data_IF_660447876608
#
_entry.id   IF_660447876608
#
_cell.length_a   1.000
_cell.length_b   1.000
_cell.length_c   1.000
_cell.angle_alpha   90.00
_cell.angle_beta   90.00
_cell.angle_gamma   90.00
#
_symmetry.space_group_name_H-M   'P 1'
#
loop_
_entity.id
_entity.type
_entity.pdbx_description
1 polymer ?
#
# COMPACT_ATOMS: atom_id res chain seq x y z
N UNK A 1 -18.11 -15.16 -14.68
CA UNK A 1 -19.27 -15.47 -13.60
C UNK A 1 -19.24 -14.46 -12.96
N UNK A 2 -20.34 -13.24 -13.68
CA UNK A 2 -20.08 -11.89 -12.81
C UNK A 2 -21.41 -12.47 -11.75
N UNK A 3 -20.71 -12.00 -10.15
CA UNK A 3 -21.96 -11.94 -9.37
C UNK A 3 -22.62 -11.06 -9.33
N UNK A 4 -24.20 -11.30 -9.13
CA UNK A 4 -25.45 -10.36 -9.41
C UNK A 4 -25.06 -8.81 -8.41
N UNK A 5 -24.02 -9.65 -7.22
CA UNK A 5 -23.78 -8.40 -6.08
C UNK A 5 -22.92 -7.46 -6.40
N UNK A 6 -22.33 -7.82 -6.66
CA UNK A 6 -20.78 -7.13 -7.54
C UNK A 6 -21.44 -5.82 -8.38
N UNK A 7 -21.50 -4.64 -7.42
CA UNK A 7 -21.45 -3.17 -7.88
C UNK A 7 -20.27 -2.78 -8.43
N UNK A 8 -19.77 -2.23 -9.49
CA UNK A 8 -18.75 -1.50 -9.69
C UNK A 8 -18.70 -0.13 -9.27
N UNK A 9 -19.89 0.47 -9.70
CA UNK A 9 -19.92 2.28 -9.55
C UNK A 9 -20.09 2.23 -7.75
N UNK A 10 -20.46 1.29 -6.96
CA UNK A 10 -20.29 1.52 -5.80
C UNK A 10 -19.09 1.27 -5.32
N UNK A 11 -18.53 0.32 -5.54
CA UNK A 11 -16.78 0.12 -5.26
C UNK A 11 -15.90 1.11 -5.59
N UNK A 12 -16.11 1.90 -6.68
CA UNK A 12 -15.23 2.62 -7.56
C UNK A 12 -15.61 3.97 -6.18
N UNK A 13 -16.41 4.49 -5.82
CA UNK A 13 -17.17 5.18 -4.69
C UNK A 13 -15.88 5.00 -3.36
N UNK A 14 -16.42 3.81 -3.24
CA UNK A 14 -15.90 3.53 -1.77
C UNK A 14 -14.01 3.37 -1.69
N UNK A 15 -13.35 3.21 -3.34
CA UNK A 15 -12.03 3.05 -2.94
C UNK A 15 -11.58 5.23 -3.17
N UNK A 16 -12.51 5.32 -4.15
CA UNK A 16 -11.95 7.07 -3.82
C UNK A 16 -12.30 7.33 -2.89
N UNK A 17 -12.85 7.50 -1.72
CA UNK A 17 -13.40 7.50 -0.39
C UNK A 17 -11.96 7.43 0.29
N UNK A 18 -11.53 5.85 0.20
CA UNK A 18 -10.29 5.61 0.53
C UNK A 18 -9.26 5.93 0.31
N UNK A 19 -8.88 6.34 -0.87
CA UNK A 19 -7.73 6.68 -1.68
C UNK A 19 -7.27 8.32 -0.84
N UNK A 20 -8.67 8.91 -1.11
CA UNK A 20 -8.41 10.66 -0.41
C UNK A 20 -8.18 10.62 0.90
N UNK A 21 -8.02 9.86 1.48
CA UNK A 21 -7.42 9.78 2.93
C UNK A 21 -6.35 9.87 2.96
N UNK A 22 -6.02 9.03 2.30
CA UNK A 22 -4.42 8.63 1.66
C UNK A 22 -3.22 9.70 1.43
N UNK A 23 -3.85 10.08 1.75
CA UNK A 23 -3.06 11.87 0.95
C UNK A 23 -2.34 12.55 1.86
N UNK A 24 -1.18 12.20 2.20
CA UNK A 24 -0.33 13.09 2.64
C UNK A 24 0.02 14.79 2.28
N UNK A 25 -0.08 15.79 3.87
CA UNK A 25 0.33 17.05 3.10
C UNK A 25 1.31 17.33 2.93
N UNK A 26 2.61 16.06 3.73
CA UNK A 26 4.23 16.10 3.44
C UNK A 26 4.53 15.07 3.15
N UNK A 27 5.70 14.38 2.83
CA UNK A 27 6.14 13.55 2.45
C UNK A 27 7.47 13.39 2.02
N UNK A 28 8.62 13.03 3.12
CA UNK A 28 9.88 13.16 3.13
C UNK A 28 10.65 11.51 3.09
N UNK A 29 11.69 11.68 2.96
CA UNK A 29 12.82 10.26 3.16
C UNK A 29 12.78 9.28 3.95
N UNK A 30 12.54 10.80 4.97
CA UNK A 30 12.40 9.99 6.44
C UNK A 30 10.47 9.47 6.99
N UNK A 31 9.69 10.01 6.49
CA UNK A 31 8.67 9.99 6.52
C UNK A 31 8.57 8.19 5.64
N UNK A 32 9.05 8.31 4.28
CA UNK A 32 9.31 7.05 3.53
C UNK A 32 9.90 5.87 3.93
N UNK A 33 10.53 5.90 5.12
CA UNK A 33 11.34 4.80 5.88
C UNK A 33 10.32 4.43 6.71
N UNK A 34 9.91 5.45 7.74
CA UNK A 34 9.28 5.17 8.73
C UNK A 34 7.74 4.39 8.35
N UNK A 35 7.39 4.23 7.24
CA UNK A 35 5.73 4.13 6.60
C UNK A 35 6.44 2.56 5.80
N UNK A 36 7.47 2.71 5.54
CA UNK A 36 7.95 0.90 4.74
C UNK A 36 7.80 -0.05 6.36
N UNK A 37 9.09 0.69 7.06
CA UNK A 37 9.14 0.49 8.29
C UNK A 37 7.87 -0.66 8.87
N UNK A 38 6.99 0.15 9.21
CA UNK A 38 5.41 -0.17 9.75
C UNK A 38 4.90 -1.20 8.73
N UNK A 39 4.54 -0.94 7.72
CA UNK A 39 4.24 -1.85 6.44
C UNK A 39 4.93 -3.06 6.70
N UNK A 40 6.05 -2.96 6.38
CA UNK A 40 7.21 -4.59 6.45
C UNK A 40 6.34 -5.22 8.23
N UNK A 41 6.56 -5.04 9.22
CA UNK A 41 6.22 -5.16 10.34
C UNK A 41 4.77 -5.65 10.76
N UNK A 42 3.95 -4.72 9.87
CA UNK A 42 2.43 -4.88 9.77
C UNK A 42 2.58 -6.32 9.27
N UNK A 43 3.23 -6.53 8.14
CA UNK A 43 3.04 -7.74 6.99
C UNK A 43 3.62 -8.89 7.79
N UNK A 44 4.86 -9.04 8.31
CA UNK A 44 5.24 -9.92 9.02
C UNK A 44 4.58 -10.55 10.20
N UNK A 45 3.56 -9.72 10.86
CA UNK A 45 2.87 -9.82 12.31
C UNK A 45 1.53 -11.08 11.69
N UNK A 46 1.50 -10.84 9.88
CA UNK A 46 0.75 -10.85 9.77
C UNK A 46 0.81 -12.24 8.55
N UNK A 47 2.27 -12.85 8.56
CA UNK A 47 2.73 -13.93 7.85
C UNK A 47 2.74 -13.60 6.18
N UNK A 48 2.55 -12.32 6.04
CA UNK A 48 2.27 -12.15 4.46
C UNK A 48 3.29 -11.79 3.62
N UNK A 49 3.73 -12.75 2.72
CA UNK A 49 4.89 -12.90 1.65
C UNK A 49 4.35 -11.83 0.57
N UNK A 50 5.12 -10.59 1.21
CA UNK A 50 4.83 -9.17 0.21
C UNK A 50 5.94 -8.71 0.09
N UNK A 51 5.76 -7.96 -1.46
CA UNK A 51 7.22 -6.79 -1.02
C UNK A 51 6.57 -5.61 -1.17
N UNK A 52 6.99 -4.84 -0.34
CA UNK A 52 6.55 -3.22 -0.37
C UNK A 52 7.84 -2.50 -1.21
N UNK A 53 7.22 -1.52 -2.09
CA UNK A 53 7.90 -0.55 -2.78
C UNK A 53 7.18 0.77 -2.56
N UNK A 54 8.36 2.00 -2.22
CA UNK A 54 7.92 3.29 -2.04
C UNK A 54 8.38 4.17 -2.74
N UNK A 55 8.02 4.85 -3.64
CA UNK A 55 8.25 5.41 -4.93
C UNK A 55 8.16 7.27 -4.55
N UNK A 56 9.12 7.96 -5.65
CA UNK A 56 8.61 9.35 -5.29
C UNK A 56 9.08 10.14 -7.02
N UNK A 57 8.17 10.03 -7.56
CA UNK A 57 8.69 9.66 -8.95
C UNK A 57 8.99 8.58 -9.61
N UNK A 58 10.39 8.88 -10.13
CA UNK A 58 11.04 7.70 -10.59
C UNK A 58 11.97 7.03 -9.90
N UNK A 59 12.30 7.96 -8.01
CA UNK A 59 13.28 7.43 -7.15
C UNK A 59 12.27 6.62 -6.23
N UNK A 60 13.20 5.47 -6.28
CA UNK A 60 12.64 4.04 -5.07
C UNK A 60 13.31 4.97 -3.94
N UNK A 61 12.30 5.11 -3.16
CA UNK A 61 12.82 5.47 -1.53
C UNK A 61 12.80 4.80 -0.48
N UNK A 62 11.95 3.93 -0.94
CA UNK A 62 12.26 2.30 0.49
C UNK A 62 11.44 1.03 -0.82
N UNK A 63 12.25 -0.14 -0.40
CA UNK A 63 12.19 -1.22 -0.82
C UNK A 63 12.54 -2.35 0.49
N UNK A 64 11.56 -2.96 0.36
CA UNK A 64 12.00 -4.81 1.45
C UNK A 64 10.93 -5.73 0.52
N UNK A 65 11.36 -6.79 0.24
CA UNK A 65 11.48 -8.22 -0.28
C UNK A 65 10.89 -9.12 1.59
N UNK A 66 9.36 -9.84 1.44
CA UNK A 66 9.87 -10.78 2.94
C UNK A 66 9.89 -11.98 2.38
N UNK A 67 10.28 -13.04 3.06
CA UNK A 67 10.50 -14.59 2.87
C UNK A 67 9.03 -14.87 2.40
N UNK A 68 8.90 -15.59 0.91
CA UNK A 68 8.17 -16.15 0.49
C UNK A 68 7.94 -15.31 -1.47
N UNK A 69 8.09 -13.99 -1.04
CA UNK A 69 8.19 -13.23 -2.64
C UNK A 69 9.00 -14.56 -3.41
N UNK A 70 8.90 -14.09 -4.64
CA UNK A 70 9.74 -14.54 -5.89
C UNK A 70 10.53 -13.39 -6.79
#
# INVERSE_FOLDING_TARGET
MTDPAFDPIALVSVLRAQEDRLVLRRFTHEDAWRLGCLLADTARQRLAPVTIDIRRGHQQVFHCALPGTS
#
